data_IF_691671391377
#
_entry.id   IF_691671391377
#
_cell.length_a   1.000
_cell.length_b   1.000
_cell.length_c   1.000
_cell.angle_alpha   90.00
_cell.angle_beta   90.00
_cell.angle_gamma   90.00
#
_symmetry.space_group_name_H-M   'P 1'
#
loop_
_entity.id
_entity.type
_entity.pdbx_description
1 polymer ?
#
# COMPACT_ATOMS: atom_id res chain seq x y z
N UNK A 1 13.37 -9.59 8.34
CA UNK A 1 12.38 -8.64 8.05
C UNK A 1 13.25 -7.27 7.20
N UNK A 2 13.08 -6.70 6.38
CA UNK A 2 13.51 -5.64 5.79
C UNK A 2 12.47 -4.49 6.01
N UNK A 3 12.73 -3.32 5.75
CA UNK A 3 11.78 -2.34 5.94
C UNK A 3 13.39 -1.21 4.44
N UNK A 4 12.04 -1.11 3.67
CA UNK A 4 12.79 -0.16 2.60
C UNK A 4 11.74 1.27 2.25
N UNK A 5 12.13 2.29 2.67
CA UNK A 5 11.28 3.77 2.81
C UNK A 5 11.78 4.10 1.40
N UNK A 6 11.32 4.32 0.24
CA UNK A 6 10.94 5.12 -0.76
C UNK A 6 10.62 6.34 -0.46
N UNK A 7 11.40 7.56 -1.22
CA UNK A 7 10.74 8.35 -1.86
C UNK A 7 9.85 8.52 -2.78
N UNK A 8 9.49 7.65 -3.76
CA UNK A 8 8.71 7.54 -3.92
C UNK A 8 8.04 8.31 -5.23
N UNK A 9 7.02 9.18 -5.15
CA UNK A 9 6.21 9.65 -5.78
C UNK A 9 6.02 11.49 -5.27
N UNK A 10 7.03 11.68 -3.80
CA UNK A 10 6.81 13.03 -3.70
C UNK A 10 6.51 14.52 -4.28
N UNK A 11 6.63 15.10 -4.02
CA UNK A 11 6.43 16.23 -4.75
C UNK A 11 7.84 16.80 -5.54
N UNK A 12 7.93 17.77 -6.32
CA UNK A 12 8.83 17.95 -7.72
C UNK A 12 8.57 16.78 -8.38
N UNK A 13 8.51 15.98 -9.40
CA UNK A 13 8.00 14.80 -9.82
C UNK A 13 9.50 14.92 -10.68
N UNK A 14 9.67 15.45 -11.41
CA UNK A 14 10.86 15.33 -12.48
C UNK A 14 11.64 14.95 -11.83
N UNK A 15 11.86 15.39 -10.78
CA UNK A 15 13.20 14.75 -9.82
C UNK A 15 13.55 13.28 -9.25
N UNK A 16 12.03 12.31 -9.43
CA UNK A 16 11.93 11.27 -8.85
C UNK A 16 12.04 10.43 -10.38
N UNK A 17 12.46 10.49 -11.57
CA UNK A 17 12.96 9.87 -12.73
C UNK A 17 13.39 10.08 -13.64
N UNK A 18 14.68 9.70 -13.95
CA UNK A 18 15.43 10.15 -14.71
C UNK A 18 15.24 9.76 -16.22
N UNK A 19 15.82 10.73 -17.36
CA UNK A 19 14.98 11.36 -18.46
C UNK A 19 14.52 9.76 -19.27
N UNK A 20 15.13 9.17 -18.89
CA UNK A 20 14.46 7.67 -19.99
C UNK A 20 13.32 7.49 -19.55
N UNK A 21 12.55 7.58 -18.39
CA UNK A 21 11.24 7.55 -18.07
C UNK A 21 10.08 8.41 -18.13
N UNK A 22 10.39 9.49 -18.67
CA UNK A 22 9.86 10.50 -19.00
C UNK A 22 8.99 10.34 -20.46
N UNK A 23 7.77 9.62 -19.88
CA UNK A 23 6.92 9.41 -21.05
C UNK A 23 5.47 10.42 -21.61
N UNK A 24 5.64 10.80 -20.84
CA UNK A 24 4.19 11.87 -20.70
C UNK A 24 4.95 13.55 -20.93
N UNK A 25 4.62 14.54 -21.29
CA UNK A 25 5.10 15.45 -21.34
C UNK A 25 4.72 16.02 -20.07
N UNK A 26 6.36 17.04 -19.58
CA UNK A 26 5.82 17.50 -17.96
C UNK A 26 5.39 18.93 -17.95
N UNK A 27 4.42 19.24 -19.68
CA UNK A 27 3.58 20.99 -18.88
C UNK A 27 2.89 20.67 -17.92
N UNK A 28 2.15 19.43 -18.11
CA UNK A 28 0.97 19.20 -17.23
C UNK A 28 1.45 18.66 -15.76
N UNK A 29 1.49 18.89 -14.42
CA UNK A 29 2.14 18.21 -13.45
C UNK A 29 1.28 17.16 -13.32
N UNK A 30 0.28 16.35 -13.55
CA UNK A 30 -0.40 15.58 -13.39
C UNK A 30 0.47 14.62 -14.09
N UNK A 31 0.54 14.73 -15.69
CA UNK A 31 2.10 14.01 -16.71
C UNK A 31 3.36 13.95 -15.52
N UNK A 32 3.80 14.99 -15.24
CA UNK A 32 5.02 14.69 -14.50
C UNK A 32 5.15 13.54 -13.19
N UNK A 33 3.39 13.64 -12.33
CA UNK A 33 3.09 13.22 -11.49
C UNK A 33 3.76 11.25 -11.65
N UNK A 34 2.32 11.02 -13.20
CA UNK A 34 1.75 9.59 -14.01
C UNK A 34 3.55 8.86 -14.44
N UNK A 35 4.61 10.03 -14.75
CA UNK A 35 6.09 9.90 -15.13
C UNK A 35 6.90 9.23 -13.41
N UNK A 36 6.36 10.13 -12.39
CA UNK A 36 7.20 9.34 -11.22
C UNK A 36 6.89 8.23 -10.79
N UNK A 37 5.21 8.06 -11.08
CA UNK A 37 4.46 6.40 -10.52
C UNK A 37 5.18 5.19 -11.57
N UNK A 38 5.62 5.65 -12.84
CA UNK A 38 5.97 4.79 -13.95
C UNK A 38 7.46 4.17 -13.06
N UNK A 39 8.28 5.34 -12.72
CA UNK A 39 9.30 5.02 -12.26
C UNK A 39 9.80 4.57 -11.05
N UNK A 40 8.57 4.38 -9.93
CA UNK A 40 8.29 3.52 -9.15
C UNK A 40 7.67 2.22 -9.39
N UNK A 41 7.11 2.20 -9.84
CA UNK A 41 6.35 1.09 -10.75
C UNK A 41 8.22 -0.08 -10.79
N UNK A 42 8.54 1.20 -11.77
CA UNK A 42 9.83 0.16 -11.68
C UNK A 42 11.17 -0.31 -11.01
N UNK A 43 10.97 0.76 -9.81
CA UNK A 43 11.85 0.80 -8.80
C UNK A 43 11.43 -0.68 -7.66
N UNK A 44 9.76 -0.90 -7.82
CA UNK A 44 9.45 -1.82 -7.52
C UNK A 44 9.47 -3.22 -7.87
N UNK A 45 9.82 -3.42 -9.29
CA UNK A 45 9.70 -4.70 -10.53
C UNK A 45 11.14 -4.96 -9.89
N UNK A 46 12.15 -3.79 -9.79
CA UNK A 46 13.82 -3.96 -9.27
C UNK A 46 13.83 -4.86 -8.16
N UNK A 47 13.01 -4.39 -7.10
CA UNK A 47 12.91 -4.61 -5.90
C UNK A 47 12.54 -6.51 -5.59
N UNK A 48 11.06 -6.09 -6.28
CA UNK A 48 10.85 -8.04 -6.16
C UNK A 48 11.56 -8.87 -7.24
N UNK A 49 12.32 -8.75 -8.51
CA UNK A 49 13.26 -9.27 -8.81
C UNK A 49 14.50 -9.82 -8.20
N UNK A 50 15.18 -8.87 -7.41
CA UNK A 50 16.24 -9.35 -6.55
C UNK A 50 15.72 -9.82 -5.39
N UNK A 51 14.79 -9.45 -4.82
CA UNK A 51 14.37 -10.21 -3.47
C UNK A 51 13.65 -12.10 -3.94
N UNK A 52 13.07 -11.88 -4.99
CA UNK A 52 12.44 -13.34 -5.52
C UNK A 52 13.47 -14.13 -6.55
N UNK A 53 14.99 -13.75 -6.19
CA UNK A 53 15.90 -14.64 -6.36
C UNK A 53 16.51 -15.46 -5.37
N UNK A 54 15.79 -14.83 -3.92
CA UNK A 54 16.78 -15.14 -3.16
C UNK A 54 15.52 -16.48 -2.89
N UNK A 55 16.88 -17.68 -2.08
CA UNK A 55 16.14 -18.88 -1.56
C UNK A 55 15.39 -19.05 -0.43
N UNK A 56 15.73 -17.85 0.45
CA UNK A 56 14.67 -17.39 1.88
C UNK A 56 13.69 -15.93 1.13
N UNK A 57 13.09 -16.17 0.52
CA UNK A 57 12.07 -15.13 0.08
C UNK A 57 10.82 -15.68 0.38
N UNK A 58 9.89 -14.52 0.94
CA UNK A 58 8.72 -15.44 1.67
C UNK A 58 7.59 -14.43 1.21
N UNK A 59 7.35 -13.32 1.17
CA UNK A 59 6.99 -11.73 1.03
C UNK A 59 7.55 -10.61 0.97
N UNK A 60 6.89 -9.78 -0.48
CA UNK A 60 7.00 -8.38 -0.43
C UNK A 60 5.68 -7.44 0.02
N UNK A 61 5.75 -6.98 0.82
CA UNK A 61 4.35 -5.99 1.17
C UNK A 61 4.39 -4.65 0.71
N UNK A 62 4.00 -4.11 -0.24
CA UNK A 62 4.38 -2.52 -0.47
C UNK A 62 2.33 -1.51 0.14
N UNK A 63 3.13 -0.55 0.37
CA UNK A 63 1.92 0.09 1.13
C UNK A 63 2.71 1.85 0.52
N UNK A 64 2.01 3.05 0.07
CA UNK A 64 1.88 4.02 -0.10
C UNK A 64 1.63 4.78 1.18
N UNK A 65 2.62 5.96 2.10
CA UNK A 65 2.04 6.32 3.46
C UNK A 65 0.83 7.05 3.31
N UNK A 66 0.60 8.13 1.85
CA UNK A 66 -0.12 8.75 1.27
C UNK A 66 -0.42 8.49 -0.25
N UNK A 67 -1.81 9.69 -0.40
CA UNK A 67 -1.76 9.51 -1.77
C UNK A 67 -1.60 10.87 -2.18
N UNK A 68 -1.72 11.62 -3.26
CA UNK A 68 -1.44 12.81 -4.01
C UNK A 68 -2.30 13.17 -4.60
N UNK A 69 -3.01 14.45 -4.79
CA UNK A 69 -3.30 15.26 -5.90
C UNK A 69 -2.22 16.33 -6.70
N UNK A 70 -1.91 15.75 -7.51
CA UNK A 70 -0.90 16.76 -8.26
C UNK A 70 -1.07 18.35 -9.13
N UNK A 71 -2.58 18.54 -8.46
CA UNK A 71 -2.61 20.19 -8.34
C UNK A 71 -2.49 20.70 -7.16
N UNK A 72 -3.11 19.97 -6.16
CA UNK A 72 -3.00 20.46 -4.76
C UNK A 72 -2.35 20.02 -4.17
N UNK A 73 -1.14 19.03 -4.42
CA UNK A 73 -0.38 18.29 -3.17
C UNK A 73 -1.28 17.43 -2.13
N UNK A 74 -0.36 17.58 -0.66
CA UNK A 74 -1.12 16.32 -0.07
C UNK A 74 -1.33 17.54 1.34
N UNK A 75 -1.73 18.64 0.97
CA UNK A 75 -1.99 19.45 2.48
C UNK A 75 -2.90 19.11 3.02
N UNK A 76 -3.28 18.72 4.19
CA UNK A 76 -4.35 18.18 5.27
C UNK A 76 -5.28 19.85 5.20
N UNK A 77 -5.08 20.79 4.88
CA UNK A 77 -6.05 22.00 5.10
C UNK A 77 -7.07 21.68 3.88
N UNK A 78 -6.59 21.12 2.58
CA UNK A 78 -7.11 20.95 1.43
C UNK A 78 -7.21 19.87 1.31
N UNK A 79 -8.25 18.69 2.34
CA UNK A 79 -8.33 17.60 1.73
C UNK A 79 -8.89 17.06 0.50
N UNK A 80 -8.17 16.04 -0.32
CA UNK A 80 -9.05 15.11 -1.76
C UNK A 80 -8.99 14.05 -1.50
N UNK A 81 -10.12 12.93 -1.42
CA UNK A 81 -9.59 11.74 -1.40
C UNK A 81 -8.62 10.88 -1.98
N UNK A 82 -8.29 11.87 -2.89
CA UNK A 82 -7.24 10.96 -4.23
C UNK A 82 -5.83 11.37 -3.24
N UNK A 83 -5.84 12.19 -1.77
CA UNK A 83 -5.15 12.15 -1.04
C UNK A 83 -4.42 10.72 0.16
N UNK A 84 -5.83 10.01 -0.26
CA UNK A 84 -6.17 9.44 1.39
C UNK A 84 -6.02 7.61 0.47
N UNK A 85 -6.17 7.79 -1.17
CA UNK A 85 -6.29 6.33 -1.57
C UNK A 85 -5.25 6.07 -2.02
N UNK A 86 -4.30 4.78 -1.35
CA UNK A 86 -2.98 4.45 -1.96
C UNK A 86 -3.59 2.96 -2.25
N UNK A 87 -2.06 2.39 -2.97
CA UNK A 87 -1.58 1.19 -3.06
C UNK A 87 -1.44 0.38 -2.56
N UNK A 88 -1.53 -0.54 -2.12
CA UNK A 88 -1.77 -1.65 -1.11
C UNK A 88 -1.53 -3.16 -2.18
N UNK A 89 -0.16 -3.72 -2.07
CA UNK A 89 -0.42 -5.30 -2.26
C UNK A 89 1.02 -6.01 -2.07
N UNK A 90 1.01 -7.22 -1.77
CA UNK A 90 1.37 -8.83 -1.42
C UNK A 90 2.06 -9.57 -2.76
N UNK A 91 3.28 -9.22 -2.68
CA UNK A 91 3.91 -10.58 -3.66
C UNK A 91 4.39 -11.53 -2.88
N UNK A 92 4.02 -12.92 -3.19
CA UNK A 92 4.37 -13.94 -2.24
C UNK A 92 5.41 -14.90 -2.80
N UNK A 93 6.15 -15.81 -2.15
CA UNK A 93 6.90 -17.03 -3.01
C UNK A 93 5.89 -18.18 -2.81
N UNK A 94 6.53 -18.89 -4.26
CA UNK A 94 5.33 -20.35 -4.01
C UNK A 94 5.78 -21.01 -2.50
N UNK A 95 6.71 -21.03 -1.94
CA UNK A 95 7.04 -21.82 -0.71
C UNK A 95 6.05 -21.11 0.31
N UNK A 96 5.70 -19.85 0.31
CA UNK A 96 5.00 -18.90 1.19
C UNK A 96 3.96 -19.27 0.87
N UNK A 97 3.36 -19.47 -0.27
CA UNK A 97 1.86 -19.87 -0.57
C UNK A 97 1.39 -21.44 -0.17
N UNK A 98 2.58 -22.59 -0.54
CA UNK A 98 2.40 -23.71 -0.06
C UNK A 98 2.42 -23.84 1.85
N UNK A 99 2.99 -23.21 2.10
CA UNK A 99 3.14 -23.24 3.67
C UNK A 99 2.36 -22.58 3.88
N UNK A 100 1.52 -21.17 3.69
CA UNK A 100 0.17 -20.91 4.06
C UNK A 100 -0.95 -20.26 3.63
N UNK A 101 -1.00 -21.76 3.09
CA UNK A 101 -2.71 -21.48 2.27
C UNK A 101 -3.67 -20.90 2.45
N UNK A 102 -4.01 -20.75 3.95
CA UNK A 102 -4.94 -20.16 4.51
C UNK A 102 -4.84 -18.55 4.51
N UNK A 103 -3.71 -18.10 4.77
CA UNK A 103 -3.63 -16.77 4.78
C UNK A 103 -3.28 -15.91 3.45
N UNK A 104 -3.21 -16.70 2.24
CA UNK A 104 -3.04 -16.29 1.04
C UNK A 104 -4.66 -16.66 0.39
N UNK A 105 -5.62 -17.24 0.85
CA UNK A 105 -6.90 -17.17 0.59
C UNK A 105 -7.41 -16.03 1.18
N UNK A 106 -7.31 -16.13 2.94
CA UNK A 106 -7.36 -14.74 3.28
C UNK A 106 -7.43 -13.35 2.79
N UNK A 107 -6.23 -13.38 2.21
CA UNK A 107 -5.88 -12.02 1.34
C UNK A 107 -6.88 -12.02 0.06
N UNK A 108 -6.85 -13.07 -0.69
CA UNK A 108 -7.69 -13.17 -1.93
C UNK A 108 -8.86 -12.33 -1.86
N UNK A 109 -9.49 -13.01 -0.50
CA UNK A 109 -10.95 -12.95 0.12
C UNK A 109 -11.22 -10.82 0.04
N UNK A 110 -9.97 -10.74 0.94
CA UNK A 110 -10.03 -9.70 1.89
C UNK A 110 -9.64 -8.30 0.84
N UNK A 111 -9.14 -8.44 -0.26
CA UNK A 111 -8.50 -7.46 -1.33
C UNK A 111 -9.23 -6.35 -1.95
N UNK A 112 -10.45 -7.00 -1.62
CA UNK A 112 -12.01 -6.05 -1.93
C UNK A 112 -12.66 -4.86 -0.69
N UNK A 113 -11.85 -5.66 0.46
CA UNK A 113 -13.07 -5.26 1.56
C UNK A 113 -11.69 -3.54 1.81
N UNK A 114 -12.10 -2.69 2.31
CA UNK A 114 -11.66 -1.14 2.96
C UNK A 114 -10.67 -1.71 3.52
N UNK A 115 -9.56 -1.19 3.39
CA UNK A 115 -8.22 -0.53 4.33
C UNK A 115 -7.79 0.36 4.70
N UNK A 116 -6.93 0.39 5.47
CA UNK A 116 -6.69 1.77 6.40
C UNK A 116 -5.23 1.54 6.78
N UNK A 117 -4.78 2.86 6.90
CA UNK A 117 -2.96 2.34 7.38
C UNK A 117 -2.89 1.94 9.05
N UNK A 118 -4.01 1.76 9.71
CA UNK A 118 -4.24 1.80 11.13
C UNK A 118 -4.43 -0.22 11.27
N UNK A 119 -4.74 -0.91 10.02
CA UNK A 119 -5.16 -2.13 10.14
C UNK A 119 -3.51 -3.16 9.40
N UNK A 120 -2.28 -2.16 9.12
CA UNK A 120 -1.39 -3.04 8.52
C UNK A 120 -0.52 -3.73 9.82
N UNK A 121 -0.65 -2.80 11.57
CA UNK A 121 0.08 -3.39 12.29
C UNK A 121 -0.01 -5.07 12.40
N UNK A 122 -1.91 -5.58 12.74
CA UNK A 122 -2.31 -6.75 12.92
C UNK A 122 -1.89 -7.24 11.33
N UNK A 123 -1.69 -6.87 10.12
CA UNK A 123 -2.07 -7.68 9.08
C UNK A 123 -0.62 -8.28 9.16
N UNK A 124 0.50 -7.46 9.11
CA UNK A 124 1.97 -7.81 9.22
C UNK A 124 2.21 -8.86 10.85
N UNK A 125 1.24 -8.93 11.61
CA UNK A 125 1.27 -10.07 12.70
C UNK A 125 0.47 -11.12 12.19
N UNK A 126 -0.37 -11.16 11.22
CA UNK A 126 -0.71 -11.84 10.62
C UNK A 126 -0.05 -12.94 9.66
N UNK A 127 0.04 -11.90 9.02
CA UNK A 127 1.60 -12.53 8.01
C UNK A 127 2.75 -12.93 8.51
N UNK A 128 3.27 -12.54 9.71
CA UNK A 128 4.35 -13.23 10.15
C UNK A 128 3.85 -14.73 11.52
N UNK A 129 2.94 -15.11 11.50
CA UNK A 129 2.14 -15.78 12.32
C UNK A 129 2.13 -15.65 13.73
N UNK A 130 1.94 -14.26 14.38
CA UNK A 130 2.65 -13.44 15.63
C UNK A 130 0.96 -13.43 15.92
N UNK A 131 0.08 -14.31 16.26
CA UNK A 131 -1.10 -14.27 16.32
C UNK A 131 -1.83 -14.31 17.62
N UNK A 132 -0.75 -14.99 18.28
CA UNK A 132 -0.78 -15.13 19.70
C UNK A 132 -0.52 -14.07 20.53
N UNK A 133 -0.35 -12.60 19.89
CA UNK A 133 0.60 -11.59 21.07
C UNK A 133 -0.81 -10.49 21.32
N UNK A 134 -0.84 -10.32 22.58
CA UNK A 134 -2.04 -9.71 23.39
C UNK A 134 -2.26 -8.50 22.40
N UNK A 135 -1.72 -7.99 21.37
CA UNK A 135 -1.88 -6.65 21.25
C UNK A 135 -2.85 -6.71 19.96
N UNK A 136 -2.61 -8.30 19.17
CA UNK A 136 -3.37 -8.26 17.48
C UNK A 136 -4.57 -8.71 18.13
N UNK A 137 -5.17 -7.79 16.88
CA UNK A 137 -7.04 -8.30 16.76
C UNK A 137 -6.95 -8.70 15.34
N UNK A 138 -7.46 -10.12 15.16
CA UNK A 138 -7.73 -10.75 13.84
C UNK A 138 -8.89 -10.27 12.75
N UNK A 139 -9.40 -9.19 13.74
CA UNK A 139 -10.64 -8.25 12.84
C UNK A 139 -10.07 -7.15 12.20
N UNK A 140 -8.83 -6.82 12.62
CA UNK A 140 -8.00 -5.85 12.17
C UNK A 140 -6.88 -6.50 10.67
N UNK A 141 -6.67 -7.96 10.27
CA UNK A 141 -5.46 -8.52 10.16
C UNK A 141 -6.26 -8.57 8.42
N UNK A 142 -5.72 -8.31 7.41
CA UNK A 142 -6.34 -8.92 6.59
C UNK A 142 -5.97 -10.00 5.78
N UNK A 143 -5.03 -10.81 6.24
CA UNK A 143 -4.55 -12.60 6.24
C UNK A 143 -5.42 -12.71 7.15
N UNK A 144 -6.78 -12.83 7.70
CA UNK A 144 -7.60 -13.46 8.55
C UNK A 144 -9.16 -13.44 7.95
N UNK A 145 -9.30 -14.69 7.95
CA UNK A 145 -10.82 -15.18 7.37
C UNK A 145 -11.79 -14.07 8.44
N UNK A 146 -11.47 -13.99 9.54
CA UNK A 146 -12.19 -12.81 10.54
C UNK A 146 -12.21 -11.29 10.32
N UNK A 147 -11.15 -11.27 9.25
CA UNK A 147 -11.42 -9.61 8.97
C UNK A 147 -12.50 -8.87 8.57
N UNK A 148 -12.76 -8.37 9.62
CA UNK A 148 -14.77 -7.33 9.41
C UNK A 148 -14.69 -6.10 9.79
N UNK A 149 -13.25 -5.26 10.51
CA UNK A 149 -13.53 -3.93 10.63
C UNK A 149 -14.74 -2.95 9.47
N UNK A 150 -15.58 -2.69 10.85
CA UNK A 150 -16.86 -2.06 9.87
C UNK A 150 -16.31 -0.86 9.30
N UNK A 151 -16.66 -0.54 8.21
CA UNK A 151 -16.47 1.27 7.33
C UNK A 151 -16.59 2.01 8.26
N UNK A 152 -17.72 1.64 8.87
CA UNK A 152 -18.27 3.29 9.60
C UNK A 152 -17.02 3.35 10.68
N UNK A 153 -16.46 2.51 11.14
CA UNK A 153 -15.27 2.67 12.04
C UNK A 153 -14.14 3.38 11.56
N UNK A 154 -13.75 3.06 9.83
CA UNK A 154 -12.70 3.56 9.35
C UNK A 154 -12.67 4.88 9.45
N UNK A 155 -11.41 5.87 9.43
CA UNK A 155 -11.11 7.11 9.49
C UNK A 155 -9.94 7.41 8.27
N UNK A 156 -9.78 8.62 8.32
CA UNK A 156 -8.63 9.39 7.72
C UNK A 156 -8.20 10.90 8.29
N UNK A 157 -7.35 11.23 8.22
CA UNK A 157 -7.26 12.86 8.20
C UNK A 157 -7.73 12.91 9.87
N UNK A 158 -6.46 12.13 10.56
CA UNK A 158 -5.98 12.10 12.18
C UNK A 158 -7.69 11.93 13.08
N UNK A 159 -8.03 10.81 12.20
CA UNK A 159 -9.49 10.31 12.72
C UNK A 159 -10.42 11.48 12.73
N UNK A 160 -10.52 12.89 12.01
CA UNK A 160 -11.35 13.00 12.36
C UNK A 160 -12.63 12.90 10.52
N UNK A 161 -12.16 12.09 9.74
CA UNK A 161 -13.16 11.98 8.81
C UNK A 161 -12.77 10.49 8.63
N UNK A 162 -14.73 10.17 8.11
CA UNK A 162 -14.58 8.52 7.69
C UNK A 162 -14.76 8.46 6.25
N UNK A 163 -14.08 6.93 6.52
CA UNK A 163 -13.87 6.55 4.87
C UNK A 163 -14.89 6.71 4.21
N UNK A 164 -16.55 6.17 4.58
CA UNK A 164 -17.97 6.14 4.19
C UNK A 164 -18.07 7.86 3.92
N UNK A 165 -17.76 8.56 4.00
CA UNK A 165 -17.92 10.05 3.32
C UNK A 165 -16.98 10.41 2.22
N UNK A 166 -16.21 9.15 1.36
CA UNK A 166 -16.11 9.23 0.04
C UNK A 166 -17.11 8.86 -1.19
N UNK A 167 -16.89 10.08 -2.05
CA UNK A 167 -18.23 9.31 -3.02
C UNK A 167 -18.14 8.70 -4.12
N UNK A 168 -16.71 7.94 -4.30
CA UNK A 168 -16.22 6.71 -4.60
C UNK A 168 -15.88 5.77 -3.74
N UNK A 169 -16.61 5.31 -2.81
CA UNK A 169 -15.81 4.07 -2.19
C UNK A 169 -16.23 2.62 -2.57
#
# INVERSE_FOLDING_TARGET
MIFIHLVGSHTDYPNRYPPEYKFWDEQDRTNAYDNSLRYNDWVLSQLYEAFKARPDFQVMIYMADHGENPKLGHRPAHFTWDMARIPLWFAMSDDFVKKHPQTVAALKENAVKPFTNDMMFDSLCGVFGLKEWPFYNPKNDISSFTYDRPVSELRTMYGDIRIDSDPNL
#
